data_IF_402611247060
#
_entry.id   IF_402611247060
#
_cell.length_a   1.000
_cell.length_b   1.000
_cell.length_c   1.000
_cell.angle_alpha   90.00
_cell.angle_beta   90.00
_cell.angle_gamma   90.00
#
_symmetry.space_group_name_H-M   'P 1'
#
loop_
_entity.id
_entity.type
_entity.pdbx_description
1 polymer ?
#
# COMPACT_ATOMS: atom_id res chain seq x y z
N UNK A 1 -10.23 21.00 28.83
CA UNK A 1 -10.95 20.06 28.22
C UNK A 1 -9.70 19.87 26.65
N UNK A 2 -8.88 18.68 26.73
CA UNK A 2 -8.20 18.19 25.58
C UNK A 2 -9.21 18.27 24.22
N UNK A 3 -8.88 19.05 23.61
CA UNK A 3 -9.66 18.91 21.94
C UNK A 3 -8.56 17.71 22.09
N UNK A 4 -8.93 16.24 20.96
CA UNK A 4 -8.21 15.84 20.29
C UNK A 4 -8.29 15.97 19.30
N UNK A 5 -6.96 16.36 18.86
CA UNK A 5 -5.92 16.90 17.81
C UNK A 5 -5.92 15.63 16.81
N UNK A 6 -6.65 15.64 15.89
CA UNK A 6 -6.54 14.69 14.60
C UNK A 6 -5.17 14.68 14.22
N UNK A 7 -4.38 14.00 13.92
CA UNK A 7 -3.36 14.08 13.70
C UNK A 7 -3.00 14.46 12.07
N UNK A 8 -2.69 15.19 11.53
CA UNK A 8 -2.69 15.71 10.50
C UNK A 8 -1.37 14.65 9.70
N UNK A 9 -1.47 14.43 8.02
CA UNK A 9 -0.58 13.17 7.70
C UNK A 9 0.11 13.85 6.72
N UNK A 10 0.90 14.95 6.32
CA UNK A 10 1.53 15.11 5.20
C UNK A 10 1.73 13.86 4.52
N UNK A 11 2.03 14.18 2.97
CA UNK A 11 1.53 15.50 2.24
C UNK A 11 0.16 15.79 1.94
N UNK A 12 -0.59 16.90 2.61
CA UNK A 12 -1.86 17.26 2.32
C UNK A 12 -2.12 17.37 0.88
N UNK A 13 -3.97 17.36 0.87
CA UNK A 13 -4.20 17.99 -0.14
C UNK A 13 -4.31 19.43 -0.29
N UNK A 14 -4.43 19.92 -1.42
CA UNK A 14 -4.57 19.24 -2.94
C UNK A 14 -3.13 18.68 -3.33
N UNK A 15 -3.00 17.78 -3.80
CA UNK A 15 -1.75 17.22 -4.32
C UNK A 15 -1.24 18.13 -5.56
N UNK A 16 0.02 17.80 -5.76
CA UNK A 16 1.17 18.52 -6.37
C UNK A 16 1.30 17.15 -7.56
N UNK A 17 1.96 16.94 -8.53
CA UNK A 17 2.92 15.87 -9.24
C UNK A 17 3.64 15.20 -7.87
N UNK A 18 4.52 16.16 -7.64
CA UNK A 18 5.57 16.07 -6.34
C UNK A 18 4.87 15.52 -5.15
N UNK A 19 4.36 15.78 -4.68
CA UNK A 19 3.48 15.50 -3.37
C UNK A 19 2.65 14.17 -3.65
N UNK A 20 2.15 14.12 -4.75
CA UNK A 20 1.23 12.97 -4.74
C UNK A 20 2.53 11.65 -4.68
N UNK A 21 3.40 11.80 -5.74
CA UNK A 21 4.45 10.71 -5.89
C UNK A 21 5.14 10.19 -4.51
N UNK A 22 5.33 11.44 -3.39
CA UNK A 22 6.14 11.22 -1.85
C UNK A 22 4.59 10.88 -1.35
N UNK A 23 3.39 10.85 -1.72
CA UNK A 23 2.63 10.13 -0.88
C UNK A 23 2.40 8.58 -0.79
N UNK A 24 2.58 8.54 -2.39
CA UNK A 24 2.64 6.88 -2.62
C UNK A 24 3.60 5.95 -2.09
N UNK A 25 5.02 6.81 -2.22
CA UNK A 25 6.02 6.16 -1.85
C UNK A 25 5.86 6.33 -0.42
N UNK A 26 5.76 7.06 0.27
CA UNK A 26 5.21 6.76 2.22
C UNK A 26 4.25 5.85 2.25
N UNK A 27 3.17 5.50 1.27
CA UNK A 27 2.34 4.32 1.37
C UNK A 27 2.90 3.02 1.19
N UNK A 28 3.63 3.34 0.24
CA UNK A 28 4.86 2.01 -0.04
C UNK A 28 5.48 1.64 1.09
N UNK A 29 6.40 2.40 1.84
CA UNK A 29 7.14 2.79 2.66
C UNK A 29 6.61 1.53 4.31
N UNK A 30 5.32 2.51 4.22
CA UNK A 30 4.33 1.80 5.53
C UNK A 30 3.86 0.58 5.27
N UNK A 31 3.68 -0.11 4.07
CA UNK A 31 3.12 -1.47 4.02
C UNK A 31 4.34 -2.26 4.13
N UNK A 32 5.24 -1.98 3.64
CA UNK A 32 6.77 -2.84 3.36
C UNK A 32 7.25 -2.75 4.72
N UNK A 33 7.03 -2.49 5.69
CA UNK A 33 7.18 -2.50 7.34
C UNK A 33 6.23 -3.73 7.72
N UNK A 34 5.03 -4.26 7.85
CA UNK A 34 4.46 -5.44 7.26
C UNK A 34 3.75 -5.59 8.90
N UNK A 35 3.37 -3.90 9.24
CA UNK A 35 2.85 -3.91 11.05
C UNK A 35 1.43 -3.34 10.42
N UNK A 36 0.51 -3.93 10.92
CA UNK A 36 -0.73 -3.93 11.11
C UNK A 36 -1.19 -2.90 11.17
N UNK A 37 -0.62 -2.05 12.79
CA UNK A 37 -1.11 -1.17 13.50
C UNK A 37 -0.62 0.12 13.02
N UNK A 38 0.97 0.20 12.46
CA UNK A 38 1.35 0.89 12.24
C UNK A 38 0.76 1.90 10.63
N UNK A 39 0.69 0.74 9.99
CA UNK A 39 -0.05 0.95 8.92
C UNK A 39 -1.75 1.79 8.88
N UNK A 40 -2.47 0.72 9.65
CA UNK A 40 -3.70 1.34 10.08
C UNK A 40 -4.02 3.27 10.38
N UNK A 41 -2.43 3.78 11.10
CA UNK A 41 -2.55 5.38 11.31
C UNK A 41 -2.48 6.31 9.75
N UNK A 42 -2.54 5.30 8.86
CA UNK A 42 -2.69 6.41 7.55
C UNK A 42 -3.44 6.71 7.18
N UNK A 43 -4.70 5.83 7.41
CA UNK A 43 -6.13 5.67 7.36
C UNK A 43 -7.10 6.62 8.52
N UNK A 44 -8.31 6.89 7.91
CA UNK A 44 -9.06 7.42 8.65
C UNK A 44 -10.13 6.58 9.30
N UNK A 45 -10.14 6.91 10.70
CA UNK A 45 -10.97 6.35 11.87
C UNK A 45 -12.39 5.66 11.04
N UNK A 46 -12.70 6.09 10.32
CA UNK A 46 -14.11 5.48 9.56
C UNK A 46 -13.60 5.35 8.27
N UNK A 47 -12.44 5.11 7.75
CA UNK A 47 -11.87 4.46 6.16
C UNK A 47 -12.88 3.56 5.53
N UNK A 48 -12.91 3.66 4.21
CA UNK A 48 -13.61 2.13 3.40
C UNK A 48 -12.78 1.75 2.64
N UNK A 49 -12.58 0.89 2.80
CA UNK A 49 -11.68 -0.33 1.45
C UNK A 49 -12.58 -1.27 1.10
N UNK A 50 -12.22 -1.30 -0.18
CA UNK A 50 -12.85 -2.58 -1.10
C UNK A 50 -11.37 -3.21 -1.48
N UNK A 51 -11.12 -4.44 -1.17
CA UNK A 51 -9.37 -5.22 -1.66
C UNK A 51 -10.26 -6.47 -1.88
N UNK A 52 -10.12 -6.59 -3.12
CA UNK A 52 -10.37 -7.86 -4.30
C UNK A 52 -11.73 -7.41 -4.37
N UNK A 53 -12.59 -8.59 -3.76
CA UNK A 53 -14.05 -8.58 -3.54
C UNK A 53 -14.34 -8.40 -1.85
N UNK A 54 -13.35 -7.94 -1.38
CA UNK A 54 -13.71 -7.77 0.66
C UNK A 54 -14.16 -6.16 0.77
N UNK A 55 -14.57 -5.83 1.47
CA UNK A 55 -15.40 -4.91 1.73
C UNK A 55 -14.40 -4.83 3.40
N UNK A 56 -14.15 -3.54 3.72
CA UNK A 56 -12.92 -3.44 4.97
C UNK A 56 -13.25 -2.00 5.73
N UNK A 57 -14.11 -1.68 6.85
CA UNK A 57 -14.24 -0.53 7.28
C UNK A 57 -13.81 -0.15 8.98
N UNK A 58 -12.89 0.59 8.58
CA UNK A 58 -12.26 0.79 9.28
C UNK A 58 -10.64 0.54 10.30
N UNK A 59 -10.81 0.88 11.07
CA UNK A 59 -9.18 0.81 11.75
C UNK A 59 -9.02 -0.58 12.02
N UNK A 60 -9.89 -0.91 12.86
CA UNK A 60 -10.18 -2.02 13.48
C UNK A 60 -10.23 -3.62 12.73
N UNK A 61 -10.63 -3.19 11.65
CA UNK A 61 -11.26 -4.24 10.47
C UNK A 61 -9.50 -4.23 9.75
N UNK A 62 -9.33 -2.67 9.42
CA UNK A 62 -7.92 -2.97 8.73
C UNK A 62 -6.79 -3.66 9.17
N UNK A 63 -6.59 -3.57 10.43
CA UNK A 63 -5.86 -4.05 11.45
C UNK A 63 -6.11 -5.78 11.02
N UNK A 64 -7.03 -6.31 11.29
CA UNK A 64 -7.47 -7.56 11.11
C UNK A 64 -7.26 -8.16 10.29
N UNK A 65 -7.59 -7.63 8.90
CA UNK A 65 -7.65 -7.86 7.86
C UNK A 65 -5.60 -7.87 6.98
N UNK A 66 -4.84 -6.92 7.57
CA UNK A 66 -3.80 -6.96 7.23
C UNK A 66 -2.78 -7.86 7.94
N UNK A 67 -3.49 -8.19 9.21
CA UNK A 67 -2.63 -8.76 10.40
C UNK A 67 -3.22 -10.76 9.54
N UNK A 68 -4.15 -10.77 8.95
CA UNK A 68 -4.12 -12.39 8.05
C UNK A 68 -3.37 -12.60 6.57
N UNK A 69 -3.56 -11.17 5.64
CA UNK A 69 -2.73 -11.01 4.68
C UNK A 69 -0.97 -11.32 5.32
N UNK A 70 -0.44 -10.85 6.19
CA UNK A 70 1.19 -11.07 6.52
C UNK A 70 1.44 -12.16 7.09
N UNK A 71 0.26 -12.82 7.12
CA UNK A 71 0.60 -14.28 8.41
C UNK A 71 0.96 -14.79 7.50
N UNK A 72 0.07 -15.07 5.85
CA UNK A 72 0.40 -15.47 4.66
C UNK A 72 0.96 -15.31 3.84
N UNK A 73 1.13 -14.00 3.35
CA UNK A 73 2.16 -13.67 2.53
C UNK A 73 3.35 -13.75 2.95
N UNK A 74 4.26 -14.45 3.07
CA UNK A 74 5.98 -14.27 3.75
C UNK A 74 6.66 -13.48 3.03
N UNK A 75 7.73 -13.18 3.52
CA UNK A 75 8.49 -12.24 2.87
C UNK A 75 8.24 -11.55 2.06
N UNK A 76 6.83 -10.64 1.96
CA UNK A 76 6.45 -9.79 1.38
C UNK A 76 6.72 -8.37 0.80
N UNK A 77 7.50 -8.26 -0.67
CA UNK A 77 7.71 -7.04 -0.91
C UNK A 77 7.24 -6.28 -1.70
N UNK A 78 6.66 -4.57 -1.61
CA UNK A 78 5.64 -4.10 -2.40
C UNK A 78 6.72 -2.82 -3.34
N UNK A 79 6.22 -3.03 -4.10
CA UNK A 79 6.58 -1.50 -5.15
C UNK A 79 5.23 -0.81 -5.39
N UNK A 80 5.31 0.51 -5.55
CA UNK A 80 4.01 1.33 -5.47
C UNK A 80 4.73 2.17 -6.77
N UNK A 81 3.71 2.79 -7.36
CA UNK A 81 4.14 3.88 -8.68
C UNK A 81 2.43 4.51 -8.47
N UNK A 82 2.61 6.12 -8.96
CA UNK A 82 1.67 6.90 -9.03
C UNK A 82 1.31 6.66 -10.45
N UNK A 83 -0.27 6.61 -10.78
CA UNK A 83 -0.13 6.28 -11.82
C UNK A 83 -0.92 7.94 -12.44
N UNK A 84 -1.90 8.49 -11.92
CA UNK A 84 -2.12 9.86 -11.95
C UNK A 84 -2.89 10.24 -10.38
N UNK A 85 -3.05 11.75 -10.83
CA UNK A 85 -3.72 12.42 -9.29
C UNK A 85 -4.46 13.74 -9.67
N UNK A 86 -5.39 13.84 -8.99
CA UNK A 86 -6.20 15.47 -9.40
C UNK A 86 -6.86 15.62 -7.91
N UNK A 87 -6.74 16.52 -7.13
CA UNK A 87 -7.14 17.30 -5.73
C UNK A 87 -6.39 16.38 -4.98
N UNK A 88 -7.33 15.65 -4.04
CA UNK A 88 -7.02 15.02 -3.28
C UNK A 88 -7.58 13.12 -3.34
N UNK A 89 -7.38 12.99 -4.94
CA UNK A 89 -7.43 11.54 -5.31
C UNK A 89 -6.21 11.17 -6.22
N UNK A 90 -5.72 9.88 -5.69
CA UNK A 90 -4.40 9.48 -6.89
C UNK A 90 -5.13 7.96 -6.82
N UNK A 91 -4.60 7.52 -8.31
CA UNK A 91 -4.88 6.45 -8.75
C UNK A 91 -2.94 6.09 -8.93
N UNK A 92 -3.27 4.54 -8.62
CA UNK A 92 -1.68 3.84 -8.09
C UNK A 92 -1.71 2.41 -8.70
N UNK A 93 -0.41 2.04 -9.72
CA UNK A 93 -0.10 0.99 -9.86
C UNK A 93 0.43 0.77 -8.72
N UNK A 94 0.56 -1.08 -8.24
CA UNK A 94 1.55 -1.51 -8.06
C UNK A 94 1.82 -3.20 -8.08
N UNK A 95 2.46 -3.76 -7.87
CA UNK A 95 2.93 -5.16 -7.50
C UNK A 95 4.03 -5.64 -6.28
N UNK A 96 3.54 -6.68 -5.94
CA UNK A 96 3.91 -6.91 -4.68
C UNK A 96 4.58 -8.30 -4.84
N UNK A 97 5.76 -9.21 -4.58
CA UNK A 97 6.03 -10.53 -3.88
C UNK A 97 6.16 -11.48 -2.96
N UNK A 98 5.84 -12.61 -3.10
CA UNK A 98 5.47 -12.98 -1.64
C UNK A 98 5.71 -14.81 -1.88
N UNK A 99 5.68 -15.49 -1.02
CA UNK A 99 5.67 -17.07 -1.09
C UNK A 99 4.73 -17.36 0.29
N UNK A 100 4.15 -18.24 0.28
CA UNK A 100 3.28 -19.09 1.29
C UNK A 100 4.11 -19.69 2.32
N UNK A 101 3.56 -20.98 2.89
CA UNK A 101 4.48 -21.56 3.67
C UNK A 101 5.03 -22.76 3.18
N UNK A 102 4.44 -23.06 2.24
CA UNK A 102 5.21 -24.34 1.15
C UNK A 102 6.20 -23.76 0.39
N UNK A 103 6.91 -22.45 0.23
CA UNK A 103 8.33 -22.27 -0.31
C UNK A 103 7.20 -21.36 -1.70
N UNK A 104 6.30 -21.45 -2.29
CA UNK A 104 5.75 -21.32 -3.33
C UNK A 104 5.39 -19.72 -3.33
N UNK A 105 6.02 -19.00 -4.68
CA UNK A 105 6.12 -18.08 -4.67
C UNK A 105 5.16 -17.14 -5.31
N UNK A 106 4.64 -16.01 -5.54
CA UNK A 106 3.67 -15.19 -6.04
C UNK A 106 4.24 -14.19 -6.65
N UNK A 107 3.58 -13.73 -7.90
CA UNK A 107 3.67 -12.06 -7.78
C UNK A 107 2.33 -11.54 -7.94
N UNK A 108 1.60 -10.73 -7.05
CA UNK A 108 0.23 -9.72 -7.75
C UNK A 108 0.64 -8.76 -7.72
N UNK A 109 -0.25 -8.78 -9.00
CA UNK A 109 -0.21 -7.06 -9.86
C UNK A 109 -1.79 -6.50 -8.99
N UNK A 110 -1.78 -4.88 -9.20
CA UNK A 110 -2.64 -4.32 -8.48
C UNK A 110 -3.19 -2.80 -9.30
N UNK A 111 -4.04 -2.23 -9.03
CA UNK A 111 -4.42 -1.11 -9.31
C UNK A 111 -4.94 -0.77 -8.36
N UNK A 112 -5.45 0.41 -7.82
CA UNK A 112 -5.76 1.50 -6.86
C UNK A 112 -6.01 2.32 -6.68
N UNK A 113 -7.27 3.20 -6.30
CA UNK A 113 -7.76 4.32 -6.49
C UNK A 113 -7.71 4.90 -4.84
N UNK A 114 -6.82 6.04 -4.47
CA UNK A 114 -7.16 6.01 -3.19
C UNK A 114 -7.99 8.01 -3.59
N UNK A 115 -8.77 8.06 -1.81
CA UNK A 115 -9.20 9.54 -1.75
C UNK A 115 -8.76 9.62 -0.67
N UNK A 116 -8.26 11.04 -0.04
CA UNK A 116 -8.18 11.19 1.07
C UNK A 116 -8.68 13.05 1.91
N UNK A 117 -9.00 12.75 3.12
CA UNK A 117 -9.42 13.96 3.85
C UNK A 117 -8.00 15.22 3.89
N UNK A 118 -8.95 16.34 4.34
CA UNK A 118 -8.02 17.77 4.25
C UNK A 118 -6.88 17.39 5.14
N UNK A 119 -6.91 16.49 6.33
CA UNK A 119 -5.42 16.34 7.40
C UNK A 119 -4.99 14.97 6.49
N UNK A 120 -4.96 14.84 5.12
CA UNK A 120 -4.37 13.92 4.91
C UNK A 120 -3.96 12.09 5.36
N UNK A 121 -5.29 11.79 5.85
CA UNK A 121 -5.64 10.55 6.05
C UNK A 121 -6.54 10.03 4.80
N UNK A 122 -6.48 8.85 4.39
CA UNK A 122 -7.12 8.29 3.56
C UNK A 122 -8.22 7.46 3.66
N UNK A 123 -9.32 8.25 3.47
CA UNK A 123 -11.01 7.99 3.57
C UNK A 123 -11.48 6.59 2.72
N UNK A 124 -10.82 6.77 1.65
CA UNK A 124 -10.84 5.58 0.91
C UNK A 124 -10.07 4.98 -0.05
N UNK A 125 -10.50 3.59 -0.56
CA UNK A 125 -8.84 2.77 -1.04
C UNK A 125 -9.90 1.73 -1.71
N UNK A 126 -10.03 1.06 -2.97
CA UNK A 126 -10.35 0.60 -4.42
C UNK A 126 -9.02 0.01 -4.60
N UNK A 127 -9.37 -1.32 -4.50
CA UNK A 127 -7.88 -2.14 -4.83
C UNK A 127 -8.69 -3.48 -5.68
N UNK A 128 -7.77 -3.50 -7.06
CA UNK A 128 -8.31 -4.96 -7.65
C UNK A 128 -7.00 -5.26 -7.87
N UNK A 129 -6.97 -6.84 -7.97
CA UNK A 129 -5.59 -7.37 -7.65
C UNK A 129 -5.50 -8.76 -8.60
N UNK A 130 -4.47 -9.26 -9.01
CA UNK A 130 -4.60 -10.49 -9.82
C UNK A 130 -3.17 -11.10 -9.25
N UNK A 131 -3.19 -12.39 -8.98
CA UNK A 131 -1.97 -13.11 -8.60
C UNK A 131 -1.72 -14.44 -9.50
N UNK A 132 0.00 -13.97 -9.71
CA UNK A 132 0.15 -15.43 -10.99
C UNK A 132 1.30 -16.21 -10.06
N UNK A 133 1.23 -17.05 -9.96
CA UNK A 133 2.22 -18.25 -9.32
C UNK A 133 4.06 -17.68 -10.04
N UNK A 134 4.94 -17.89 -9.60
CA UNK A 134 6.27 -17.42 -10.28
C UNK A 134 7.30 -18.47 -9.97
N UNK A 135 8.25 -18.50 -10.54
CA UNK A 135 9.44 -19.69 -10.14
C UNK A 135 10.42 -18.20 -8.86
N UNK A 136 10.98 -18.93 -8.01
CA UNK A 136 12.01 -18.46 -6.93
C UNK A 136 12.82 -17.73 -7.88
N UNK A 137 13.52 -17.78 -8.56
CA UNK A 137 14.13 -17.44 -10.04
C UNK A 137 13.62 -16.21 -10.65
N UNK A 138 12.09 -16.62 -10.87
CA UNK A 138 11.58 -15.40 -11.55
C UNK A 138 11.47 -14.10 -10.94
N UNK A 139 11.76 -13.83 -9.41
CA UNK A 139 11.76 -12.70 -8.68
C UNK A 139 12.91 -11.66 -9.18
N UNK A 140 11.85 -10.52 -9.21
CA UNK A 140 12.06 -9.23 -9.02
C UNK A 140 12.92 -8.42 -8.25
N UNK A 141 12.17 -8.67 -7.03
CA UNK A 141 12.71 -7.96 -5.91
C UNK A 141 13.51 -8.14 -4.64
N UNK A 142 14.74 -7.00 -4.65
CA UNK A 142 15.92 -8.18 -4.16
C UNK A 142 16.67 -7.13 -3.39
N UNK A 143 15.71 -6.44 -2.46
CA UNK A 143 16.24 -6.18 -1.00
C UNK A 143 16.07 -7.18 0.07
N UNK A 144 16.60 -6.15 1.35
CA UNK A 144 16.28 -6.86 2.39
C UNK A 144 14.79 -6.31 3.25
N UNK A 145 14.25 -7.39 3.85
CA UNK A 145 12.62 -7.42 4.51
C UNK A 145 12.58 -6.00 4.68
N UNK A 146 11.77 -4.38 5.07
CA UNK A 146 11.60 -3.43 5.27
C UNK A 146 11.81 -2.72 3.65
N UNK A 147 11.90 -1.43 4.09
CA UNK A 147 11.65 -0.53 3.23
C UNK A 147 12.40 -0.63 2.06
N UNK A 148 12.21 -0.36 1.00
CA UNK A 148 12.71 -0.30 -0.25
C UNK A 148 13.91 0.48 -1.12
N UNK A 149 14.95 0.08 -0.91
CA UNK A 149 16.35 0.95 -0.98
C UNK A 149 15.89 2.13 -2.56
N UNK A 150 16.61 3.44 -2.16
CA UNK A 150 16.35 4.40 -3.11
C UNK A 150 16.67 3.97 -4.63
N UNK A 151 17.60 3.47 -4.42
CA UNK A 151 18.79 2.88 -5.94
C UNK A 151 18.05 1.72 -6.51
N UNK A 152 16.92 1.02 -5.76
CA UNK A 152 16.01 -0.08 -5.95
C UNK A 152 15.63 0.04 -7.56
N UNK A 153 15.46 -0.42 -8.77
CA UNK A 153 14.46 0.13 -9.56
C UNK A 153 13.03 -0.12 -9.18
N UNK A 154 12.42 1.28 -10.18
CA UNK A 154 11.14 1.22 -9.53
C UNK A 154 10.21 -0.01 -10.50
N UNK A 155 8.62 0.27 -10.15
CA UNK A 155 7.87 -0.68 -11.01
C UNK A 155 7.68 -0.61 -12.65
N UNK A 156 8.10 0.71 -13.27
CA UNK A 156 8.00 1.12 -14.60
C UNK A 156 9.95 0.34 -15.19
N UNK A 157 10.53 0.47 -14.18
CA UNK A 157 12.07 0.13 -14.27
C UNK A 157 12.03 -1.67 -14.67
N UNK A 158 11.10 -2.05 -13.78
CA UNK A 158 11.57 -3.74 -14.04
C UNK A 158 10.30 -4.55 -15.00
N UNK A 159 9.39 -2.97 -15.77
CA UNK A 159 8.36 -3.60 -17.04
C UNK A 159 7.14 -4.31 -16.42
N UNK A 160 7.08 -3.49 -15.14
CA UNK A 160 5.62 -4.51 -14.59
C UNK A 160 4.64 -4.04 -14.62
#
# INVERSE_FOLDING_TARGET
MATATTATRPPLPPFTRESAIQKVRLAEDGWNTRDPAKVALAYAINSRWRNRSEFINGRNEIIAFLSRKWAKELDYKLIKEMWAFTGNRIAVRFAYEWHDDSDHWYRSYGNENWEFSDDGLMVSRFASINDIPILESERKYHWALGRRPDDHPGLSDLDL
#
